data_IF_907838235111
#
_entry.id   IF_907838235111
#
_cell.length_a   1.000
_cell.length_b   1.000
_cell.length_c   1.000
_cell.angle_alpha   90.00
_cell.angle_beta   90.00
_cell.angle_gamma   90.00
#
_symmetry.space_group_name_H-M   'P 1'
#
loop_
_entity.id
_entity.type
_entity.pdbx_description
1 polymer ?
#
# COMPACT_ATOMS: atom_id res chain seq x y z
N UNK A 1 0.75 -26.43 20.12
CA UNK A 1 0.39 -25.13 19.56
C UNK A 1 1.50 -24.11 19.49
N UNK A 2 1.84 -24.42 17.81
CA UNK A 2 3.07 -23.18 17.73
C UNK A 2 2.63 -21.61 17.81
N UNK A 3 2.73 -21.08 18.81
CA UNK A 3 2.68 -19.67 19.01
C UNK A 3 3.91 -19.51 18.18
N UNK A 4 3.91 -18.67 16.80
CA UNK A 4 4.67 -17.93 15.92
C UNK A 4 4.93 -16.62 16.84
N UNK A 5 5.90 -16.15 16.93
CA UNK A 5 6.32 -15.02 17.39
C UNK A 5 6.23 -14.08 15.79
N UNK A 6 5.29 -12.75 16.32
CA UNK A 6 5.16 -12.30 15.29
C UNK A 6 6.31 -11.10 15.28
N UNK A 7 7.57 -11.89 14.72
CA UNK A 7 8.82 -11.01 14.67
C UNK A 7 8.84 -10.38 12.78
N UNK A 8 9.31 -9.13 13.04
CA UNK A 8 9.55 -8.61 11.69
C UNK A 8 10.72 -9.82 11.09
N UNK A 9 10.04 -10.16 10.01
CA UNK A 9 11.27 -11.07 8.91
C UNK A 9 12.37 -10.37 8.66
N UNK A 10 13.76 -11.22 8.49
CA UNK A 10 14.97 -10.73 8.30
C UNK A 10 15.20 -9.75 6.84
N UNK A 11 14.35 -9.83 6.00
CA UNK A 11 14.57 -9.87 5.00
C UNK A 11 13.09 -9.44 4.37
N UNK A 12 12.53 -8.18 4.51
CA UNK A 12 11.32 -7.49 4.24
C UNK A 12 12.02 -6.81 2.90
N UNK A 13 10.81 -6.64 1.58
CA UNK A 13 11.06 -6.16 0.70
C UNK A 13 9.98 -4.81 0.74
N UNK A 14 10.67 -3.74 1.46
CA UNK A 14 10.29 -2.31 1.50
C UNK A 14 10.36 -1.82 -0.25
N UNK A 15 10.44 -1.98 -1.27
CA UNK A 15 10.90 -1.39 -3.02
C UNK A 15 8.92 -0.88 -3.18
N UNK A 16 9.67 0.65 -3.55
CA UNK A 16 8.34 1.25 -3.75
C UNK A 16 7.49 0.88 -4.76
N UNK A 17 8.22 -0.13 -5.32
CA UNK A 17 7.32 -0.20 -6.94
C UNK A 17 7.00 -1.81 -6.82
N UNK A 18 6.60 -2.38 -6.85
CA UNK A 18 6.21 -4.12 -6.92
C UNK A 18 5.10 -4.43 -8.06
N UNK A 19 5.28 -5.78 -8.80
CA UNK A 19 4.10 -6.45 -9.27
C UNK A 19 3.18 -6.76 -8.62
N UNK A 20 2.04 -6.97 -8.68
CA UNK A 20 0.99 -7.67 -8.28
C UNK A 20 0.75 -8.80 -7.80
N UNK A 21 0.09 -9.52 -6.84
CA UNK A 21 0.58 -11.17 -6.90
C UNK A 21 0.43 -12.08 -8.30
N UNK A 22 -0.15 -11.98 -9.27
CA UNK A 22 -0.50 -12.23 -10.34
C UNK A 22 -0.17 -12.10 -11.75
N UNK A 23 1.20 -10.76 -11.21
CA UNK A 23 1.56 -10.15 -12.61
C UNK A 23 0.82 -9.26 -13.41
N UNK A 24 -0.52 -9.07 -13.03
CA UNK A 24 -1.37 -8.19 -13.83
C UNK A 24 -1.07 -6.68 -13.80
N UNK A 25 -0.34 -6.06 -12.55
CA UNK A 25 -0.32 -4.60 -12.47
C UNK A 25 1.18 -4.82 -11.79
N UNK A 26 1.79 -3.10 -12.27
CA UNK A 26 2.95 -2.81 -11.67
C UNK A 26 2.46 -1.31 -10.90
N UNK A 27 2.72 -1.54 -9.53
CA UNK A 27 2.11 -0.60 -8.97
C UNK A 27 3.20 0.10 -8.15
N UNK A 28 3.26 1.64 -8.04
CA UNK A 28 3.80 2.57 -7.09
C UNK A 28 3.28 3.42 -6.56
N UNK A 29 4.14 3.48 -5.32
CA UNK A 29 3.12 4.18 -4.12
C UNK A 29 4.07 5.47 -4.32
N UNK A 30 3.62 6.84 -4.03
CA UNK A 30 4.60 7.77 -3.57
C UNK A 30 3.98 8.61 -2.30
N UNK A 31 4.99 9.41 -1.79
CA UNK A 31 4.12 10.55 -0.12
C UNK A 31 5.30 11.83 -0.51
N UNK A 32 4.07 12.39 0.28
CA UNK A 32 4.61 13.74 0.12
C UNK A 32 5.62 14.10 0.73
N UNK A 33 5.73 13.06 2.39
CA UNK A 33 7.45 13.66 3.04
C UNK A 33 7.70 12.92 3.52
N UNK A 34 9.35 12.47 3.50
CA UNK A 34 10.27 11.61 3.96
C UNK A 34 10.72 11.64 4.99
N UNK A 35 11.07 10.94 6.19
CA UNK A 35 10.19 10.00 5.78
C UNK A 35 8.71 9.71 6.49
N UNK A 36 8.07 8.89 5.90
CA UNK A 36 6.62 9.00 6.68
C UNK A 36 6.09 9.22 8.56
N UNK A 37 5.27 10.64 8.35
CA UNK A 37 5.44 10.73 9.11
C UNK A 37 4.18 9.86 10.29
N UNK A 38 4.72 10.06 11.45
CA UNK A 38 3.85 8.45 12.65
C UNK A 38 2.60 9.88 13.05
N UNK A 39 1.59 9.38 13.37
CA UNK A 39 0.33 10.30 13.72
C UNK A 39 0.07 11.07 13.18
N UNK A 40 0.30 11.09 11.83
CA UNK A 40 -0.16 12.51 10.88
C UNK A 40 -0.77 11.84 9.70
N UNK A 41 -2.32 12.06 9.31
CA UNK A 41 -2.95 12.23 8.23
C UNK A 41 -2.00 12.10 7.11
N UNK A 42 -2.03 10.78 6.01
CA UNK A 42 -1.12 11.01 5.03
C UNK A 42 -2.07 10.92 3.99
N UNK A 43 -1.64 11.72 2.65
CA UNK A 43 -1.97 11.81 1.15
C UNK A 43 -0.80 11.12 0.58
N UNK A 44 -0.78 9.67 -0.37
CA UNK A 44 -0.28 9.45 -1.02
C UNK A 44 -0.79 9.43 -2.46
N UNK A 45 0.04 8.96 -3.75
CA UNK A 45 -0.66 8.65 -4.96
C UNK A 45 0.29 7.29 -5.32
N UNK A 46 -0.77 6.74 -5.93
CA UNK A 46 -0.85 5.55 -5.98
C UNK A 46 -0.67 5.46 -7.41
N UNK A 47 0.59 4.92 -8.53
CA UNK A 47 0.68 5.23 -9.59
C UNK A 47 0.65 3.38 -10.08
N UNK A 48 -0.54 3.08 -11.22
CA UNK A 48 -1.24 1.93 -11.24
C UNK A 48 -0.31 1.78 -12.88
N UNK A 49 -0.18 0.88 -13.50
CA UNK A 49 0.22 0.78 -14.89
C UNK A 49 0.36 -0.97 -15.24
N UNK A 50 0.33 -1.37 -16.42
CA UNK A 50 0.69 -2.79 -17.05
C UNK A 50 2.00 -3.01 -17.03
N UNK A 51 2.57 -4.33 -16.72
CA UNK A 51 3.69 -4.58 -16.79
C UNK A 51 4.29 -4.29 -18.23
N UNK A 52 3.87 -3.86 -19.31
CA UNK A 52 3.91 -3.45 -20.28
C UNK A 52 4.42 -1.77 -20.10
N UNK A 53 4.05 -1.05 -19.40
CA UNK A 53 4.25 0.17 -18.93
C UNK A 53 2.86 0.98 -19.33
N UNK A 54 1.74 0.57 -19.84
CA UNK A 54 0.58 1.20 -19.94
C UNK A 54 -0.29 1.64 -18.49
N UNK A 55 -0.45 2.95 -18.37
CA UNK A 55 -1.35 3.25 -17.29
C UNK A 55 -2.71 2.42 -17.33
N UNK A 56 -3.27 2.17 -16.34
CA UNK A 56 -4.07 2.00 -15.82
C UNK A 56 -5.27 2.77 -15.41
N UNK A 57 -6.48 2.47 -16.05
CA UNK A 57 -7.29 4.24 -16.22
C UNK A 57 -8.48 3.80 -15.12
N UNK A 58 -8.97 4.37 -14.49
CA UNK A 58 -10.51 3.92 -14.01
C UNK A 58 -10.75 2.85 -13.02
N UNK A 59 -9.44 2.42 -12.53
CA UNK A 59 -9.86 1.52 -11.62
C UNK A 59 -10.31 1.60 -10.33
N UNK A 60 -11.20 0.28 -10.14
CA UNK A 60 -11.44 0.12 -8.55
C UNK A 60 -10.78 -0.08 -8.03
N UNK A 61 -10.13 0.54 -6.80
CA UNK A 61 -8.86 0.28 -5.88
C UNK A 61 -9.36 0.61 -4.37
N UNK A 62 -9.45 -0.79 -3.29
CA UNK A 62 -9.28 -0.76 -2.04
C UNK A 62 -7.47 -0.56 -1.47
N UNK A 63 -7.88 -0.01 0.05
CA UNK A 63 -6.62 -0.26 0.71
C UNK A 63 -6.62 -0.46 1.60
N UNK A 64 -6.25 -0.85 2.48
CA UNK A 64 -6.17 -1.40 3.90
C UNK A 64 -4.92 -1.48 4.33
N UNK A 65 -4.50 -1.50 5.85
CA UNK A 65 -3.10 -1.55 6.17
C UNK A 65 -3.28 -2.38 7.54
N UNK A 66 -2.17 -3.16 7.94
CA UNK A 66 -2.08 -3.78 9.12
C UNK A 66 -0.58 -3.76 9.81
N UNK A 67 -1.02 -4.00 11.21
CA UNK A 67 0.64 -3.86 11.87
C UNK A 67 0.68 -5.40 12.29
N UNK A 68 1.21 -6.00 11.54
CA UNK A 68 1.27 -7.75 11.77
C UNK A 68 2.34 -7.89 13.50
N UNK A 69 3.01 -7.60 13.59
CA UNK A 69 3.92 -7.43 14.91
C UNK A 69 2.99 -7.09 15.88
N UNK A 70 2.03 -6.33 16.20
CA UNK A 70 1.08 -6.17 17.14
C UNK A 70 -0.02 -6.19 17.02
N UNK A 71 -0.49 -6.97 15.78
CA UNK A 71 -2.10 -7.37 15.37
C UNK A 71 -3.35 -6.83 15.63
N UNK A 72 -3.04 -5.11 14.77
CA UNK A 72 -4.02 -4.52 14.77
C UNK A 72 -3.49 -3.69 13.37
N UNK A 73 -4.96 -3.76 12.91
CA UNK A 73 -5.36 -2.76 11.46
C UNK A 73 -4.77 -1.03 11.90
N UNK A 74 -5.04 -0.16 10.52
CA UNK A 74 -5.08 1.11 11.14
C UNK A 74 -5.80 1.67 11.81
N UNK A 75 -6.10 3.09 12.36
CA UNK A 75 -6.75 3.39 13.38
C UNK A 75 -7.67 4.43 12.46
N UNK A 76 -7.31 3.65 10.96
CA UNK A 76 -8.33 4.88 10.47
C UNK A 76 -9.11 4.25 9.00
N UNK A 77 -9.69 4.54 8.22
CA UNK A 77 -10.28 3.64 6.59
C UNK A 77 -9.57 4.46 5.75
N UNK A 78 -8.56 4.36 5.12
CA UNK A 78 -7.56 5.03 4.08
C UNK A 78 -8.96 4.53 3.33
N UNK A 79 -8.88 5.37 1.88
CA UNK A 79 -9.75 5.60 0.65
C UNK A 79 -9.32 5.80 -0.62
N UNK A 80 -9.21 5.37 -1.67
CA UNK A 80 -8.81 5.90 -2.80
C UNK A 80 -9.82 7.18 -3.22
N UNK A 81 -9.50 8.38 -3.15
CA UNK A 81 -10.57 9.35 -3.32
C UNK A 81 -10.72 10.17 -4.37
N UNK A 82 -9.43 10.33 -5.79
CA UNK A 82 -9.45 11.12 -6.98
C UNK A 82 -8.98 10.01 -7.79
N UNK A 83 -9.42 10.06 -8.92
CA UNK A 83 -8.02 9.38 -10.07
C UNK A 83 -7.39 10.56 -11.00
N UNK A 84 -6.59 10.89 -10.97
CA UNK A 84 -5.68 11.93 -10.98
C UNK A 84 -5.23 11.99 -12.83
N UNK A 85 -5.42 10.89 -13.39
CA UNK A 85 -5.07 10.78 -14.50
C UNK A 85 -4.00 9.89 -14.86
N UNK A 86 -3.77 9.25 -16.02
CA UNK A 86 -2.18 8.99 -16.01
C UNK A 86 -1.83 7.77 -15.73
N UNK A 87 -2.90 6.74 -14.82
CA UNK A 87 -2.65 5.86 -13.94
C UNK A 87 -2.58 6.32 -12.19
N UNK A 88 -2.75 7.73 -12.24
CA UNK A 88 -2.45 7.82 -11.05
C UNK A 88 -3.48 7.93 -9.98
N UNK A 89 -3.78 7.71 -8.79
CA UNK A 89 -4.73 7.57 -7.95
C UNK A 89 -4.19 8.39 -6.60
N UNK A 90 -5.15 9.02 -6.36
CA UNK A 90 -4.49 9.86 -4.99
C UNK A 90 -5.51 8.87 -3.57
N UNK A 91 -4.39 8.61 -2.64
CA UNK A 91 -4.91 7.49 -1.77
C UNK A 91 -4.67 8.74 -0.57
N UNK A 92 -5.72 8.54 0.60
CA UNK A 92 -6.14 9.76 1.87
C UNK A 92 -6.55 9.09 2.82
N UNK A 93 -6.01 9.03 4.35
CA UNK A 93 -6.95 9.06 5.33
C UNK A 93 -6.03 7.70 5.97
N UNK A 94 -4.53 7.62 5.10
CA UNK A 94 -3.52 6.87 5.95
C UNK A 94 -3.13 7.22 6.98
N UNK A 95 -3.17 6.37 8.31
CA UNK A 95 -2.45 7.09 9.12
C UNK A 95 -1.70 5.65 10.24
N UNK A 96 -0.29 6.09 10.12
CA UNK A 96 0.32 5.14 11.38
C UNK A 96 0.69 5.38 13.05
N UNK A 97 -0.03 4.76 13.79
CA UNK A 97 -0.10 5.01 15.18
C UNK A 97 1.35 4.44 16.04
N UNK A 98 1.72 3.97 15.24
CA UNK A 98 3.11 3.43 16.22
C UNK A 98 4.58 3.48 14.97
N UNK A 99 5.62 3.35 15.66
CA UNK A 99 6.96 2.75 14.47
C UNK A 99 6.91 1.19 14.68
N UNK A 100 7.35 0.94 13.84
CA UNK A 100 7.66 -0.99 13.18
C UNK A 100 7.38 -0.96 11.63
N UNK A 101 6.84 -2.34 11.96
CA UNK A 101 7.16 -3.00 10.45
C UNK A 101 5.09 -2.78 10.23
N UNK A 102 4.93 -1.86 9.41
CA UNK A 102 3.58 -2.09 8.40
C UNK A 102 3.57 -2.76 7.37
N UNK A 103 2.16 -2.91 7.05
CA UNK A 103 1.23 -3.39 5.66
C UNK A 103 0.19 -2.19 5.25
N UNK A 104 0.65 -2.04 3.72
CA UNK A 104 -0.25 -1.52 3.43
C UNK A 104 -0.59 -2.27 2.09
N UNK A 105 -2.24 -2.83 2.05
CA UNK A 105 -2.39 -3.57 1.08
C UNK A 105 -3.53 -3.14 -0.06
N UNK A 106 -3.57 -3.32 -1.31
CA UNK A 106 -4.35 -2.85 -2.61
C UNK A 106 -5.04 -3.88 -3.42
N UNK A 107 -6.18 -3.49 -3.37
CA UNK A 107 -6.63 -4.62 -4.12
C UNK A 107 -7.73 -3.81 -5.50
N UNK A 108 -6.64 -4.31 -6.76
CA UNK A 108 -7.01 -3.71 -7.92
C UNK A 108 -8.01 -4.22 -8.89
N UNK A 109 -9.13 -3.71 -9.26
CA UNK A 109 -10.26 -4.08 -10.40
C UNK A 109 -10.12 -3.30 -11.31
N UNK A 110 -9.09 -3.43 -12.65
CA UNK A 110 -9.50 -3.45 -13.72
C UNK A 110 -9.66 -4.19 -14.96
N UNK A 111 -10.76 -3.31 -16.07
CA UNK A 111 -10.89 -4.28 -17.21
C UNK A 111 -11.58 -6.02 -16.85
N UNK A 112 -12.54 -5.90 -15.91
CA UNK A 112 -13.21 -6.84 -15.09
C UNK A 112 -11.92 -7.79 -14.48
N UNK A 113 -10.34 -7.71 -14.54
CA UNK A 113 -9.40 -8.79 -13.75
C UNK A 113 -9.29 -8.01 -12.31
N UNK A 114 -8.88 -8.17 -11.48
CA UNK A 114 -8.54 -8.07 -10.02
C UNK A 114 -7.33 -8.82 -9.41
N UNK A 115 -6.48 -8.42 -9.00
CA UNK A 115 -5.10 -8.45 -8.40
C UNK A 115 -4.59 -7.78 -7.13
N UNK A 116 -3.78 -8.05 -6.26
CA UNK A 116 -3.48 -7.69 -5.15
C UNK A 116 -1.78 -7.32 -5.46
N UNK A 117 -1.61 -6.33 -4.83
CA UNK A 117 -0.64 -6.13 -3.97
C UNK A 117 -0.74 -5.91 -2.90
N UNK A 118 0.81 -5.81 -1.92
CA UNK A 118 1.19 -5.54 -0.26
C UNK A 118 2.45 -5.10 -0.53
N UNK A 119 2.57 -4.02 0.30
CA UNK A 119 3.94 -3.12 0.46
C UNK A 119 3.96 -2.67 1.89
N UNK A 120 5.40 -3.28 2.08
CA UNK A 120 5.82 -3.51 3.70
C UNK A 120 6.59 -1.72 3.82
N UNK A 121 6.22 -1.75 5.17
CA UNK A 121 6.85 -0.37 5.19
C UNK A 121 7.84 -0.79 6.65
N UNK A 122 8.53 -0.13 6.90
CA UNK A 122 9.39 -0.30 8.66
C UNK A 122 9.67 1.94 8.71
N UNK A 123 8.69 1.96 9.82
CA UNK A 123 8.66 3.04 10.30
C UNK A 123 9.94 3.59 11.79
N UNK A 124 10.90 3.95 11.45
CA UNK A 124 11.88 4.37 12.78
C UNK A 124 11.70 5.87 12.50
N UNK A 125 11.58 6.21 13.59
CA UNK A 125 11.50 7.45 14.11
C UNK A 125 12.96 8.19 14.10
#
# INVERSE_FOLDING_TARGET
>A
MSSRMNSVPDELDTSTSLLSENGLFKVTYSIPDEPIPINTMQSWILHVETPDGLPVENAQINVDGDMPQHGHGLPTRPQVTEYLGNGDYKVEGLKFHMQGWWIVEFDITAQDKSDHVTFNLVLTQ
#
